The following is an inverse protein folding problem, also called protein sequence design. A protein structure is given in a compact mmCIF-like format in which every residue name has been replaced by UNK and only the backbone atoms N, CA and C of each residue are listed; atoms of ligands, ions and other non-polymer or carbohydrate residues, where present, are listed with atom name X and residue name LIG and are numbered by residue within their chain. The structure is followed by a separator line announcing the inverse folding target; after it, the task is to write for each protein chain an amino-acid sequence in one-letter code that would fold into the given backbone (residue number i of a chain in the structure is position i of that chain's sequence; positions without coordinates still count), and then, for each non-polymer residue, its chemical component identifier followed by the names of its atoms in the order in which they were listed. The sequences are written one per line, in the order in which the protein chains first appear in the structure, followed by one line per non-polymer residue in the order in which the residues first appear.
data_IF_332636900051
#
_entry.id   IF_332636900051
#
_cell.length_a   1.000
_cell.length_b   1.000
_cell.length_c   1.000
_cell.angle_alpha   90.00
_cell.angle_beta   90.00
_cell.angle_gamma   90.00
#
_symmetry.space_group_name_H-M   'P 1'
#
loop_
_entity.id
_entity.type
_entity.pdbx_description
1 polymer ?
#
# COMPACT_ATOMS: atom_id res chain seq x y z
N UNK A 1 -45.21 14.21 -20.42
CA UNK A 1 -44.42 12.85 -19.68
C UNK A 1 -42.55 12.84 -20.00
N UNK A 2 -41.18 12.94 -19.11
CA UNK A 2 -40.45 13.41 -19.42
C UNK A 2 -40.17 11.96 -19.39
N UNK A 3 -39.23 11.82 -20.48
CA UNK A 3 -38.79 10.36 -20.94
C UNK A 3 -37.51 10.10 -20.26
N UNK A 4 -37.46 9.64 -19.10
CA UNK A 4 -36.50 9.14 -17.99
C UNK A 4 -35.79 8.24 -18.75
N UNK A 5 -34.52 8.65 -19.03
CA UNK A 5 -33.31 7.68 -19.42
C UNK A 5 -33.37 6.60 -18.59
N UNK A 6 -32.89 5.68 -18.95
CA UNK A 6 -32.20 4.94 -17.67
C UNK A 6 -30.73 5.39 -17.21
N UNK A 7 -31.10 5.03 -15.72
CA UNK A 7 -29.62 5.47 -15.66
C UNK A 7 -28.65 5.06 -16.21
N UNK A 8 -26.84 5.77 -16.38
CA UNK A 8 -26.46 5.10 -17.28
C UNK A 8 -25.56 4.02 -16.13
N UNK A 9 -25.33 3.33 -17.04
CA UNK A 9 -24.53 1.82 -16.21
C UNK A 9 -22.73 2.52 -16.48
N UNK A 10 -22.80 2.35 -14.96
CA UNK A 10 -21.19 2.85 -14.62
C UNK A 10 -20.65 2.62 -15.34
N UNK A 11 -20.66 0.67 -15.28
CA UNK A 11 -19.50 -0.05 -16.01
C UNK A 11 -19.09 0.02 -17.42
N UNK A 12 -19.85 1.06 -18.20
CA UNK A 12 -19.74 1.53 -19.35
C UNK A 12 -18.72 2.43 -19.57
N UNK A 13 -18.89 3.53 -18.11
CA UNK A 13 -17.70 4.33 -18.18
C UNK A 13 -16.31 3.78 -17.70
N UNK A 14 -16.32 3.05 -16.71
CA UNK A 14 -15.38 2.31 -16.40
C UNK A 14 -14.61 1.45 -17.78
N UNK A 15 -15.43 1.15 -18.42
CA UNK A 15 -15.11 0.57 -20.33
C UNK A 15 -14.19 1.43 -21.10
N UNK A 16 -14.54 2.64 -21.10
CA UNK A 16 -14.03 3.64 -21.54
C UNK A 16 -12.75 4.30 -20.68
N UNK A 17 -12.56 3.91 -19.91
CA UNK A 17 -11.15 4.48 -18.95
C UNK A 17 -9.87 3.32 -19.08
N UNK A 18 -10.60 2.05 -19.15
CA UNK A 18 -10.11 0.64 -19.62
C UNK A 18 -9.39 0.52 -21.04
N UNK A 19 -10.09 0.73 -22.07
CA UNK A 19 -10.32 1.73 -23.44
C UNK A 19 -8.98 2.68 -23.56
N UNK A 20 -8.44 3.29 -22.49
CA UNK A 20 -7.84 4.60 -22.40
C UNK A 20 -6.57 4.02 -22.15
N UNK A 21 -6.14 2.94 -21.81
CA UNK A 21 -5.03 2.38 -20.99
C UNK A 21 -5.09 1.50 -19.58
N UNK A 22 -5.91 1.93 -19.05
CA UNK A 22 -6.19 1.71 -17.87
C UNK A 22 -6.03 0.50 -17.39
N UNK A 23 -5.46 -0.48 -16.66
CA UNK A 23 -5.42 -1.60 -16.52
C UNK A 23 -6.90 -2.91 -15.94
N UNK A 24 -6.71 -3.64 -16.31
CA UNK A 24 -7.56 -5.08 -16.34
C UNK A 24 -7.82 -5.08 -14.74
N UNK A 25 -6.82 -4.94 -13.86
CA UNK A 25 -6.71 -4.72 -12.37
C UNK A 25 -7.45 -3.76 -11.50
N UNK A 26 -7.22 -2.38 -12.60
CA UNK A 26 -8.00 -1.00 -12.22
C UNK A 26 -9.37 -0.72 -12.26
N UNK A 27 -9.84 -1.71 -13.77
CA UNK A 27 -11.39 -1.92 -13.73
C UNK A 27 -11.85 -3.00 -12.82
N UNK A 28 -11.19 -4.17 -12.79
CA UNK A 28 -12.01 -5.03 -11.18
C UNK A 28 -11.86 -4.63 -10.33
N UNK A 29 -10.68 -3.53 -9.51
CA UNK A 29 -11.08 -2.55 -8.30
C UNK A 29 -12.05 -1.40 -7.99
N UNK A 30 -11.99 -0.77 -9.35
CA UNK A 30 -13.02 -0.11 -9.37
C UNK A 30 -14.35 -0.28 -9.08
N UNK A 31 -14.89 -1.87 -9.83
CA UNK A 31 -16.38 -2.45 -9.52
C UNK A 31 -16.25 -3.04 -8.85
N UNK A 32 -15.71 -4.37 -7.98
CA UNK A 32 -15.11 -4.49 -6.76
C UNK A 32 -15.96 -3.42 -5.55
N UNK A 33 -14.95 -2.36 -5.85
CA UNK A 33 -15.46 -0.55 -4.51
C UNK A 33 -16.69 -0.39 -4.74
N UNK A 34 -17.14 -0.23 -6.02
CA UNK A 34 -18.74 0.24 -5.76
C UNK A 34 -19.59 -0.69 -5.64
N UNK A 35 -19.41 -1.97 -5.76
CA UNK A 35 -20.09 -3.49 -5.33
C UNK A 35 -20.07 -3.44 -3.63
N UNK A 36 -19.11 -3.13 -2.88
CA UNK A 36 -18.95 -3.03 -1.81
C UNK A 36 -19.58 -1.80 -1.25
N UNK A 37 -19.29 -0.27 -1.54
CA UNK A 37 -20.39 0.62 -1.22
C UNK A 37 -21.79 0.32 -1.26
N UNK A 38 -22.09 -0.07 -2.56
CA UNK A 38 -23.64 -0.60 -2.51
C UNK A 38 -23.76 -1.45 -1.51
N UNK A 39 -23.23 -2.50 -0.91
CA UNK A 39 -23.06 -3.59 -0.06
C UNK A 39 -23.45 -2.52 1.67
N UNK A 40 -22.59 -2.11 1.39
CA UNK A 40 -22.08 -1.40 2.80
C UNK A 40 -23.11 -0.13 3.32
N UNK A 41 -23.55 0.98 2.66
CA UNK A 41 -24.39 1.92 2.55
C UNK A 41 -25.15 1.96 2.81
N UNK A 42 -25.98 1.31 3.59
CA UNK A 42 -27.62 1.21 4.24
C UNK A 42 -28.84 1.38 3.87
N UNK A 43 -28.50 1.34 2.63
CA UNK A 43 -29.92 1.28 1.51
C UNK A 43 -30.67 -0.05 2.04
N UNK A 44 -31.96 -0.40 1.85
CA UNK A 44 -32.69 -1.18 2.63
C UNK A 44 -32.54 -2.62 1.72
N UNK A 45 -31.65 -3.60 2.42
CA UNK A 45 -31.15 -4.76 1.82
C UNK A 45 -31.08 -5.05 0.39
N UNK A 46 -29.92 -5.50 -0.31
CA UNK A 46 -30.47 -5.57 -1.66
C UNK A 46 -30.45 -6.90 -1.84
N UNK A 47 -30.41 -7.73 -1.21
CA UNK A 47 -30.34 -9.16 -1.29
C UNK A 47 -31.59 -9.74 -2.21
N UNK A 48 -32.76 -8.96 -1.94
CA UNK A 48 -33.96 -8.51 -3.00
C UNK A 48 -33.92 -8.01 -4.03
N UNK A 49 -32.74 -7.65 -4.54
CA UNK A 49 -32.82 -6.84 -5.87
C UNK A 49 -31.75 -7.94 -6.80
N UNK A 50 -33.05 -7.77 -8.23
CA UNK A 50 -32.24 -8.78 -9.04
C UNK A 50 -31.32 -8.67 -9.45
N UNK A 51 -30.93 -7.27 -9.50
CA UNK A 51 -29.54 -6.61 -9.95
C UNK A 51 -28.29 -6.99 -9.37
N UNK A 52 -28.44 -7.54 -8.11
CA UNK A 52 -27.02 -8.26 -7.22
C UNK A 52 -27.07 -9.75 -7.15
N UNK A 53 -28.11 -10.02 -7.33
CA UNK A 53 -28.20 -11.94 -7.62
C UNK A 53 -26.93 -11.57 -8.96
N UNK A 54 -26.70 -11.18 -9.92
CA UNK A 54 -25.84 -11.61 -11.19
C UNK A 54 -24.34 -11.49 -10.52
N UNK A 55 -24.36 -9.68 -9.81
CA UNK A 55 -22.72 -9.38 -9.42
C UNK A 55 -22.61 -10.52 -8.51
N UNK A 56 -23.27 -11.29 -7.27
CA UNK A 56 -22.84 -12.66 -6.40
C UNK A 56 -22.17 -13.46 -7.27
N UNK A 57 -22.38 -13.94 -8.12
CA UNK A 57 -21.50 -14.67 -9.50
C UNK A 57 -20.24 -14.10 -9.70
N UNK A 58 -19.96 -12.64 -9.75
CA UNK A 58 -19.12 -12.11 -10.19
C UNK A 58 -18.02 -12.10 -9.02
N UNK A 59 -18.72 -11.50 -7.58
CA UNK A 59 -18.13 -11.09 -6.46
C UNK A 59 -17.15 -11.64 -6.24
N UNK A 60 -16.64 -13.30 -6.22
CA UNK A 60 -15.92 -14.82 -5.77
C UNK A 60 -14.33 -13.75 -6.66
N UNK A 61 -14.70 -13.78 -8.18
CA UNK A 61 -14.18 -13.83 -9.46
C UNK A 61 -13.26 -12.15 -8.73
N UNK A 62 -13.72 -11.54 -8.56
CA UNK A 62 -13.63 -9.93 -8.43
C UNK A 62 -12.82 -10.02 -7.44
N UNK A 63 -12.12 -10.72 -5.65
CA UNK A 63 -11.98 -11.19 -4.39
C UNK A 63 -10.81 -11.77 -5.28
N UNK A 64 -11.11 -12.67 -5.89
CA UNK A 64 -9.62 -13.70 -6.19
C UNK A 64 -9.07 -12.76 -6.98
N UNK A 65 -8.92 -11.97 -8.32
CA UNK A 65 -8.50 -11.80 -8.68
C UNK A 65 -7.45 -10.64 -8.27
N UNK A 66 -7.87 -9.78 -7.21
CA UNK A 66 -7.55 -8.62 -6.72
C UNK A 66 -6.91 -8.92 -5.39
N UNK A 67 -6.49 -10.47 -5.14
CA UNK A 67 -5.50 -11.40 -4.05
C UNK A 67 -6.12 -10.72 -2.78
N UNK A 68 -7.59 -10.90 -2.41
CA UNK A 68 -8.20 -10.24 -1.32
C UNK A 68 -7.90 -10.81 -0.09
N UNK A 69 -7.99 -12.32 0.02
CA UNK A 69 -7.95 -13.39 0.66
C UNK A 69 -6.97 -13.96 0.28
N UNK A 70 -6.20 -14.94 1.08
CA UNK A 70 -5.07 -15.91 0.89
C UNK A 70 -6.10 -17.25 0.69
N UNK A 71 -5.50 -18.08 -0.10
CA UNK A 71 -5.94 -19.31 -0.91
C UNK A 71 -6.42 -20.60 0.50
N UNK A 72 -5.73 -20.21 1.91
CA UNK A 72 -5.60 -21.27 3.04
C UNK A 72 -7.11 -20.74 3.85
N UNK A 73 -7.77 -19.23 3.32
CA UNK A 73 -9.23 -19.17 3.86
C UNK A 73 -10.30 -19.43 2.47
N UNK A 74 -9.86 -19.79 1.26
CA UNK A 74 -10.93 -19.62 0.13
C UNK A 74 -10.89 -21.75 0.42
N UNK A 75 -9.76 -22.14 0.77
CA UNK A 75 -10.03 -23.67 0.45
C UNK A 75 -10.88 -24.03 2.01
N UNK A 76 -10.75 -23.18 3.19
CA UNK A 76 -11.27 -23.24 4.41
C UNK A 76 -12.99 -23.26 4.53
N UNK A 77 -13.38 -21.76 3.53
CA UNK A 77 -14.85 -21.59 3.57
C UNK A 77 -15.61 -21.44 2.78
N UNK A 78 -14.48 -21.73 1.51
CA UNK A 78 -15.40 -21.50 0.31
C UNK A 78 -15.04 -22.10 -1.14
N UNK A 79 -14.97 -23.30 -0.69
CA UNK A 79 -13.71 -24.45 -1.76
C UNK A 79 -14.69 -24.99 -3.13
N UNK A 80 -15.95 -24.40 -3.28
CA UNK A 80 -16.90 -24.49 -4.23
C UNK A 80 -16.68 -23.42 -5.26
N UNK A 81 -16.22 -22.11 -4.45
CA UNK A 81 -15.77 -21.00 -4.96
C UNK A 81 -14.48 -21.37 -6.08
N UNK A 82 -13.66 -21.56 -5.24
CA UNK A 82 -12.22 -21.81 -6.17
C UNK A 82 -12.51 -23.14 -7.18
N UNK A 83 -13.43 -24.06 -6.49
CA UNK A 83 -13.24 -24.71 -7.90
C UNK A 83 -14.16 -23.96 -9.13
N UNK A 84 -15.00 -23.18 -8.95
CA UNK A 84 -15.33 -22.59 -10.10
C UNK A 84 -14.37 -21.41 -10.85
N UNK A 85 -13.63 -20.68 -10.54
CA UNK A 85 -12.06 -20.47 -10.38
C UNK A 85 -11.37 -20.83 -10.83
N UNK A 86 -11.00 -22.42 -10.68
CA UNK A 86 -10.08 -23.33 -11.27
C UNK A 86 -10.69 -23.63 -12.82
N UNK A 87 -12.21 -23.69 -12.91
CA UNK A 87 -12.63 -24.54 -14.26
C UNK A 87 -12.71 -23.10 -15.43
N UNK A 88 -12.80 -21.87 -14.24
CA UNK A 88 -12.75 -20.44 -15.46
C UNK A 88 -11.60 -20.49 -15.87
N UNK A 89 -10.70 -20.20 -15.38
CA UNK A 89 -8.69 -20.46 -15.65
C UNK A 89 -8.44 -21.08 -16.33
N UNK A 90 -9.07 -22.62 -16.59
CA UNK A 90 -8.89 -23.37 -17.56
C UNK A 90 -9.59 -23.56 -18.82
N UNK A 91 -10.95 -22.62 -18.17
CA UNK A 91 -11.51 -22.24 -20.06
C UNK A 91 -10.83 -21.39 -20.58
N UNK A 92 -10.36 -20.38 -19.90
CA UNK A 92 -9.83 -19.17 -19.91
C UNK A 92 -7.78 -19.60 -20.85
N UNK A 93 -7.99 -20.46 -21.02
CA UNK A 93 -6.09 -21.00 -20.95
C UNK A 93 -5.27 -20.65 -20.34
N UNK A 94 -5.38 -20.45 -18.97
CA UNK A 94 -4.78 -19.95 -17.83
C UNK A 94 -4.17 -21.07 -17.15
N UNK A 95 -3.37 -21.78 -17.93
CA UNK A 95 -3.50 -23.63 -17.67
C UNK A 95 -2.03 -23.57 -16.06
N UNK A 96 -1.15 -22.59 -15.97
CA UNK A 96 -0.83 -22.68 -15.22
C UNK A 96 -1.56 -22.42 -13.89
N UNK A 97 -2.12 -21.41 -13.97
CA UNK A 97 -3.26 -20.99 -12.49
C UNK A 97 -4.57 -22.25 -12.49
N UNK A 98 -5.05 -22.84 -13.32
CA UNK A 98 -5.76 -23.92 -13.00
C UNK A 98 -5.10 -25.15 -12.76
N UNK A 99 -3.67 -25.07 -12.59
CA UNK A 99 -3.07 -26.38 -12.63
C UNK A 99 -2.46 -25.89 -10.64
N UNK A 100 -2.16 -24.76 -10.61
CA UNK A 100 -1.85 -24.56 -8.94
C UNK A 100 -3.15 -24.53 -8.36
N UNK A 101 -4.56 -24.30 -9.18
CA UNK A 101 -5.63 -24.12 -8.21
C UNK A 101 -6.12 -25.62 -8.13
N UNK A 102 -6.07 -26.51 -9.35
CA UNK A 102 -6.31 -27.93 -9.01
C UNK A 102 -5.17 -28.63 -7.96
N UNK A 103 -4.13 -28.47 -7.63
CA UNK A 103 -3.21 -28.55 -6.44
C UNK A 103 -3.73 -28.61 -4.90
N UNK A 104 -4.28 -27.33 -5.25
CA UNK A 104 -4.38 -26.21 -3.86
C UNK A 104 -5.61 -27.21 -3.48
N UNK A 105 -6.56 -27.41 -4.45
CA UNK A 105 -8.08 -28.24 -4.00
C UNK A 105 -7.98 -29.58 -3.99
N UNK A 106 -6.69 -30.15 -3.91
CA UNK A 106 -6.52 -31.52 -3.74
C UNK A 106 -5.76 -31.49 -2.15
N UNK A 107 -5.43 -30.26 -1.83
CA UNK A 107 -4.51 -30.44 -0.40
C UNK A 107 -2.79 -30.09 -0.55
N UNK A 108 -2.57 -30.10 -1.74
CA UNK A 108 -1.35 -29.84 -1.99
C UNK A 108 -0.95 -28.42 -2.01
N UNK A 109 -0.02 -28.10 -1.44
CA UNK A 109 0.36 -26.97 -1.19
C UNK A 109 1.79 -26.01 -2.09
N UNK A 110 1.73 -25.61 -3.08
CA UNK A 110 2.69 -25.26 -3.33
C UNK A 110 4.06 -25.26 -2.53
N UNK A 111 5.65 -25.42 -2.95
CA UNK A 111 6.73 -25.51 -2.37
C UNK A 111 6.84 -23.84 -1.70
N UNK A 112 7.04 -23.70 -0.81
CA UNK A 112 7.62 -22.58 0.23
C UNK A 112 8.90 -22.06 -0.25
N UNK A 113 8.52 -20.47 -0.31
CA UNK A 113 9.49 -19.83 -1.11
C UNK A 113 11.01 -20.00 -0.07
N UNK A 114 11.88 -20.32 -0.57
CA UNK A 114 12.86 -20.44 -0.67
C UNK A 114 13.92 -19.18 -0.51
N UNK A 115 14.49 -18.37 -0.14
CA UNK A 115 15.43 -17.27 -0.20
C UNK A 115 16.90 -17.98 0.20
N UNK A 116 17.89 -18.04 -1.55
CA UNK A 116 18.68 -18.54 -1.45
C UNK A 116 19.90 -17.24 -1.21
N UNK A 117 20.61 -17.04 -0.57
CA UNK A 117 21.92 -15.83 -0.44
C UNK A 117 23.28 -16.77 -0.73
N UNK A 118 23.89 -16.35 -1.99
CA UNK A 118 25.02 -16.48 -2.36
C UNK A 118 25.87 -15.20 -2.07
N UNK A 119 26.87 -15.63 -1.14
CA UNK A 119 27.95 -14.74 -0.44
C UNK A 119 29.51 -15.24 -0.98
N UNK A 120 29.95 -14.29 -1.60
CA UNK A 120 31.22 -14.86 -2.55
C UNK A 120 32.02 -15.63 -1.53
N UNK A 121 32.78 -16.34 -1.41
CA UNK A 121 33.79 -17.41 -0.90
C UNK A 121 32.42 -18.29 0.56
N UNK A 122 31.42 -17.84 0.60
CA UNK A 122 31.05 -18.78 1.52
C UNK A 122 29.60 -19.61 1.43
N UNK A 123 29.36 -21.23 2.11
CA UNK A 123 28.75 -21.69 2.27
C UNK A 123 27.22 -21.24 1.62
N UNK A 124 26.36 -21.43 0.62
CA UNK A 124 25.08 -21.33 0.43
C UNK A 124 23.95 -21.47 1.53
N UNK A 125 23.14 -20.05 1.49
CA UNK A 125 22.41 -20.00 2.83
C UNK A 125 20.87 -20.31 2.60
N UNK A 126 20.24 -21.23 3.39
CA UNK A 126 18.91 -21.01 2.71
C UNK A 126 18.02 -20.86 3.58
N UNK A 127 17.25 -19.47 3.42
CA UNK A 127 16.29 -19.55 4.30
C UNK A 127 14.99 -20.13 3.54
N UNK A 128 13.84 -20.83 4.78
CA UNK A 128 12.40 -20.78 4.46
C UNK A 128 11.74 -19.82 5.07
N UNK A 129 10.90 -19.05 4.21
CA UNK A 129 9.89 -17.99 4.73
C UNK A 129 8.84 -18.98 5.29
N UNK A 130 8.47 -18.73 6.79
CA UNK A 130 7.14 -19.12 7.37
C UNK A 130 6.19 -18.32 7.66
N UNK A 131 4.83 -18.82 6.79
CA UNK A 131 3.64 -18.27 6.80
C UNK A 131 2.89 -18.43 7.90
N UNK A 132 2.34 -16.70 8.05
CA UNK A 132 1.49 -16.11 8.64
C UNK A 132 0.24 -16.87 9.26
N UNK A 133 -0.25 -17.13 10.49
CA UNK A 133 -0.86 -17.79 10.71
C UNK A 133 -2.55 -17.81 9.74
N UNK A 134 -2.69 -17.03 9.07
CA UNK A 134 -3.92 -16.67 7.78
C UNK A 134 -3.94 -17.51 6.65
N UNK A 135 -2.66 -17.66 6.32
CA UNK A 135 -1.81 -18.54 5.52
C UNK A 135 -1.76 -19.64 5.54
N UNK A 136 -2.10 -20.46 6.74
CA UNK A 136 -1.44 -21.78 6.79
C UNK A 136 -3.46 -22.11 7.16
N UNK A 137 -3.51 -23.62 6.55
CA UNK A 137 -4.56 -24.36 6.66
C UNK A 137 -4.30 -25.85 6.73
N UNK A 138 -5.17 -26.86 7.62
CA UNK A 138 -4.98 -28.09 7.53
C UNK A 138 -3.77 -28.38 8.13
N UNK A 139 -2.53 -27.69 9.29
CA UNK A 139 -1.58 -27.69 9.27
C UNK A 139 -0.27 -27.81 8.35
N UNK A 140 -0.77 -27.62 7.05
CA UNK A 140 0.11 -26.85 6.00
C UNK A 140 0.01 -25.17 5.66
N UNK A 141 1.45 -25.08 5.43
CA UNK A 141 1.58 -23.47 4.94
C UNK A 141 1.63 -22.89 3.51
N UNK A 142 0.66 -22.20 2.94
CA UNK A 142 0.22 -22.15 1.95
C UNK A 142 0.69 -20.86 1.18
N UNK A 143 1.33 -20.21 1.88
CA UNK A 143 2.03 -18.73 1.27
C UNK A 143 2.84 -18.97 0.09
N UNK A 144 3.20 -19.87 -0.38
CA UNK A 144 3.94 -20.34 -1.60
C UNK A 144 2.57 -20.41 -3.15
N UNK A 145 1.43 -21.33 -2.31
CA UNK A 145 0.43 -20.88 -3.28
C UNK A 145 -0.14 -19.27 -3.79
N UNK A 146 0.06 -18.88 -2.54
CA UNK A 146 -0.85 -17.64 -3.18
C UNK A 146 0.23 -16.85 -3.79
N UNK A 147 2.00 -16.58 -3.75
CA UNK A 147 2.83 -16.15 -4.35
C UNK A 147 2.32 -16.63 -5.75
N UNK A 148 2.36 -18.09 -5.72
CA UNK A 148 2.31 -18.88 -7.53
C UNK A 148 0.60 -17.92 -7.88
N UNK A 149 -0.06 -18.02 -6.96
CA UNK A 149 -1.36 -17.57 -7.57
C UNK A 149 -1.15 -15.76 -8.23
N UNK A 150 -0.28 -15.03 -7.34
CA UNK A 150 -0.28 -13.68 -7.79
C UNK A 150 0.36 -13.41 -9.27
N UNK A 151 1.25 -14.49 -9.47
CA UNK A 151 2.67 -14.54 -10.22
C UNK A 151 1.42 -15.30 -11.96
N UNK A 152 0.58 -15.98 -11.93
CA UNK A 152 -0.12 -16.36 -12.86
C UNK A 152 -1.45 -15.82 -12.69
N UNK A 153 -1.69 -14.86 -11.89
CA UNK A 153 -3.28 -14.04 -12.12
C UNK A 153 -3.27 -13.01 -13.31
N UNK A 154 -2.49 -12.60 -13.12
CA UNK A 154 -2.13 -11.11 -14.40
C UNK A 154 -3.16 -11.62 -15.72
N UNK A 155 -2.72 -12.71 -16.37
CA UNK A 155 -3.63 -13.04 -17.69
C UNK A 155 -5.16 -13.08 -17.45
N UNK A 156 -5.56 -14.18 -16.24
CA UNK A 156 -6.99 -14.35 -16.01
C UNK A 156 -7.31 -13.02 -15.51
N UNK A 157 -6.62 -11.87 -14.51
CA UNK A 157 -7.60 -10.51 -14.60
C UNK A 157 -7.88 -9.91 -15.58
N UNK A 158 -7.11 -10.17 -16.84
CA UNK A 158 -7.29 -9.59 -18.04
C UNK A 158 -8.26 -10.24 -18.71
N UNK A 159 -8.45 -11.56 -18.55
CA UNK A 159 -10.04 -12.53 -19.30
C UNK A 159 -10.79 -12.24 -18.91
N UNK A 160 -11.27 -12.25 -16.78
CA UNK A 160 -12.26 -11.74 -16.25
C UNK A 160 -12.83 -10.47 -16.69
N UNK A 161 -12.04 -9.20 -16.82
CA UNK A 161 -12.30 -7.75 -17.27
C UNK A 161 -13.10 -7.93 -18.26
N UNK A 162 -12.62 -8.91 -19.26
CA UNK A 162 -13.02 -8.90 -20.76
C UNK A 162 -14.41 -9.18 -20.56
N UNK A 163 -14.54 -10.74 -19.71
CA UNK A 163 -15.73 -10.85 -19.31
C UNK A 163 -16.86 -10.04 -19.06
N UNK A 164 -16.42 -9.72 -17.90
CA UNK A 164 -17.50 -8.65 -17.00
C UNK A 164 -17.59 -7.27 -18.06
N UNK A 165 -16.81 -6.78 -19.38
CA UNK A 165 -17.53 -5.92 -20.15
C UNK A 165 -18.18 -6.79 -21.15
N UNK A 166 -17.93 -7.77 -21.47
CA UNK A 166 -18.91 -8.43 -22.81
C UNK A 166 -20.08 -8.28 -22.23
N UNK A 167 -20.62 -8.78 -20.65
CA UNK A 167 -21.53 -8.91 -19.82
C UNK A 167 -22.30 -7.80 -19.78
N UNK A 168 -21.50 -6.21 -19.90
CA UNK A 168 -22.36 -5.27 -18.84
C UNK A 168 -23.88 -4.79 -19.54
N UNK A 169 -24.33 -5.49 -20.51
CA UNK A 169 -25.56 -5.46 -20.46
C UNK A 169 -26.41 -5.77 -19.90
N UNK A 170 -26.08 -7.03 -18.78
CA UNK A 170 -26.69 -7.59 -17.55
C UNK A 170 -26.11 -7.27 -16.52
N UNK A 171 -24.79 -6.50 -16.58
CA UNK A 171 -24.29 -6.50 -15.24
C UNK A 171 -24.36 -5.10 -14.81
N UNK A 172 -25.19 -4.14 -14.49
CA UNK A 172 -25.95 -3.38 -13.61
C UNK A 172 -24.60 -2.71 -12.79
N UNK A 173 -23.96 -2.19 -12.86
CA UNK A 173 -23.30 -1.45 -12.40
C UNK A 173 -23.73 0.27 -11.80
N UNK A 174 -24.57 0.40 -10.40
CA UNK A 174 -25.67 1.66 -10.31
C UNK A 174 -23.98 2.67 -9.97
N UNK A 175 -24.58 3.71 -11.10
CA UNK A 175 -23.75 5.23 -11.08
C UNK A 175 -23.75 5.79 -9.67
N UNK A 176 -22.56 7.01 -9.48
CA UNK A 176 -22.69 7.48 -8.25
C UNK A 176 -24.09 7.99 -8.06
N UNK A 177 -24.72 7.42 -6.77
CA UNK A 177 -25.65 8.35 -5.97
C UNK A 177 -24.30 9.45 -5.22
N UNK A 178 -24.84 10.51 -5.30
CA UNK A 178 -23.82 11.36 -4.34
C UNK A 178 -24.21 10.93 -2.99
N UNK A 179 -23.17 9.93 -2.58
CA UNK A 179 -23.28 9.60 -1.30
C UNK A 179 -23.31 10.93 -0.21
N UNK A 180 -24.01 11.16 0.65
CA UNK A 180 -23.90 12.22 1.78
C UNK A 180 -22.79 12.38 2.42
N UNK A 181 -21.54 13.12 1.72
CA UNK A 181 -19.98 13.29 2.46
C UNK A 181 -20.48 12.99 3.62
N UNK A 182 -19.50 11.87 4.14
CA UNK A 182 -19.07 12.03 5.77
C UNK A 182 -18.16 12.89 5.82
N UNK A 183 -18.73 13.87 6.39
CA UNK A 183 -17.77 15.09 6.99
C UNK A 183 -16.75 14.38 8.05
N UNK A 184 -15.85 13.27 7.69
CA UNK A 184 -14.90 12.73 8.37
C UNK A 184 -14.15 14.31 9.26
N UNK A 185 -14.22 14.11 10.88
CA UNK A 185 -13.29 14.84 11.94
C UNK A 185 -12.10 15.36 11.05
N UNK A 186 -11.90 16.73 10.81
CA UNK A 186 -10.40 16.87 10.20
C UNK A 186 -9.54 16.36 11.12
N UNK A 187 -8.61 15.86 10.06
CA UNK A 187 -7.17 14.64 10.61
C UNK A 187 -6.74 15.43 10.70
N UNK A 188 -5.88 15.72 11.99
CA UNK A 188 -4.61 16.64 12.34
C UNK A 188 -3.05 16.47 11.54
N UNK A 189 -3.28 14.83 10.74
CA UNK A 189 -1.62 14.74 10.15
C UNK A 189 -1.95 15.94 8.78
N UNK A 190 -3.20 15.95 8.18
CA UNK A 190 -3.46 16.39 6.97
C UNK A 190 -3.62 17.92 6.84
N UNK A 191 -3.95 18.51 7.72
CA UNK A 191 -3.82 19.98 8.17
C UNK A 191 -2.17 20.04 8.97
N UNK A 192 -1.74 19.68 9.47
CA UNK A 192 -0.15 19.63 9.48
C UNK A 192 0.97 19.69 8.51
N UNK A 193 0.75 18.90 7.38
CA UNK A 193 1.19 18.68 6.24
C UNK A 193 0.78 19.94 5.32
N UNK A 194 -0.33 20.34 5.19
CA UNK A 194 -1.08 21.26 4.17
C UNK A 194 0.27 22.61 5.20
N UNK A 195 0.04 23.12 6.65
CA UNK A 195 0.80 23.91 7.13
C UNK A 195 2.48 23.88 6.87
N UNK A 196 2.92 22.60 6.49
CA UNK A 196 4.57 22.34 6.59
C UNK A 196 4.45 22.91 4.59
N UNK A 197 3.95 22.32 4.47
CA UNK A 197 3.84 22.75 2.77
C UNK A 197 3.37 24.36 2.35
N UNK A 198 2.87 25.43 2.98
CA UNK A 198 3.33 26.48 3.15
C UNK A 198 3.69 27.14 3.72
N UNK A 199 4.55 26.69 4.55
CA UNK A 199 5.98 27.43 5.75
C UNK A 199 7.09 27.23 4.86
N UNK A 200 7.87 28.54 4.72
CA UNK A 200 9.21 28.72 4.41
C UNK A 200 9.61 27.74 5.44
N UNK A 201 10.53 26.33 4.83
CA UNK A 201 11.26 25.78 5.79
C UNK A 201 12.79 26.10 5.52
N UNK A 202 13.44 26.10 6.85
CA UNK A 202 14.91 26.66 6.88
C UNK A 202 15.59 25.66 8.23
N UNK A 203 16.16 25.10 7.28
CA UNK A 203 17.14 24.48 8.00
C UNK A 203 18.78 24.78 8.86
N UNK A 204 19.20 24.53 9.90
CA UNK A 204 20.96 24.63 9.56
C UNK A 204 21.58 23.73 9.52
N UNK A 205 22.91 23.50 9.04
CA UNK A 205 23.83 23.07 8.06
C UNK A 205 25.21 23.25 8.66
N UNK A 206 26.20 22.34 8.56
CA UNK A 206 27.39 22.40 9.21
C UNK A 206 28.30 21.80 7.93
N UNK A 207 29.34 22.56 7.78
CA UNK A 207 30.37 21.78 6.18
C UNK A 207 30.91 20.20 6.98
N UNK A 208 31.34 19.37 6.29
CA UNK A 208 31.58 18.11 6.57
C UNK A 208 33.49 18.31 6.18
N UNK A 209 34.36 18.64 7.04
CA UNK A 209 36.09 18.72 6.80
C UNK A 209 36.59 17.33 6.98
N UNK A 210 36.73 16.78 5.90
CA UNK A 210 38.01 15.83 5.84
C UNK A 210 39.19 16.46 6.45
N UNK A 211 39.54 15.87 8.14
CA UNK A 211 40.46 16.13 8.72
C UNK A 211 41.11 17.12 9.06
N UNK A 212 40.48 18.36 9.45
CA UNK A 212 41.30 19.72 10.13
C UNK A 212 40.36 20.78 10.62
N UNK A 213 39.70 20.64 11.96
CA UNK A 213 38.67 21.44 11.91
C UNK A 213 39.07 23.16 12.87
N UNK A 214 38.62 23.85 11.70
CA UNK A 214 38.17 25.39 11.94
C UNK A 214 36.33 24.89 12.57
N UNK A 215 35.82 25.99 13.41
CA UNK A 215 34.25 26.09 14.05
C UNK A 215 34.21 26.46 12.74
N UNK A 216 33.20 25.66 12.13
CA UNK A 216 32.41 25.32 10.64
C UNK A 216 31.41 26.16 11.30
N UNK A 217 31.32 27.87 10.11
CA UNK A 217 30.32 28.36 10.46
C UNK A 217 29.20 28.04 10.21
N UNK A 218 27.98 27.39 10.88
CA UNK A 218 26.69 26.94 10.57
C UNK A 218 26.00 28.14 9.30
N UNK A 219 25.77 27.29 8.28
CA UNK A 219 25.02 28.11 7.52
C UNK A 219 23.15 27.16 7.40
N UNK A 220 22.39 28.43 7.01
CA UNK A 220 21.18 28.39 7.11
C UNK A 220 20.82 27.89 5.58
N UNK A 221 20.34 26.91 4.77
CA UNK A 221 19.73 25.92 4.21
C UNK A 221 18.28 26.20 3.69
N UNK A 222 17.82 27.53 2.87
CA UNK A 222 16.30 27.36 2.13
C UNK A 222 16.07 25.94 1.75
N UNK A 223 14.79 25.48 2.45
CA UNK A 223 14.36 24.40 1.45
C UNK A 223 12.64 24.76 0.90
N UNK A 224 12.57 23.85 -0.03
CA UNK A 224 11.72 23.70 -1.08
C UNK A 224 10.90 22.26 -0.86
N UNK A 225 9.32 21.74 -0.87
CA UNK A 225 8.75 21.10 -1.14
C UNK A 225 8.20 20.81 -2.41
N UNK A 226 8.41 19.64 -3.15
CA UNK A 226 7.47 19.19 -4.51
C UNK A 226 6.39 18.04 -3.79
N UNK A 227 5.04 18.28 -4.43
CA UNK A 227 4.11 17.54 -4.39
C UNK A 227 3.55 16.98 -5.03
N UNK A 228 2.70 15.85 -5.43
CA UNK A 228 1.64 15.07 -6.49
C UNK A 228 0.68 15.73 -6.10
N UNK A 229 -0.63 15.64 -7.47
CA UNK A 229 -1.42 16.11 -7.11
C UNK A 229 -2.46 14.77 -5.84
N UNK A 230 -3.61 15.17 -5.42
CA UNK A 230 -4.14 13.87 -4.46
C UNK A 230 -4.71 13.11 -4.98
N UNK A 231 -4.78 11.76 -4.65
CA UNK A 231 -5.17 10.73 -4.58
C UNK A 231 -6.60 10.54 -5.17
N UNK A 232 -7.03 9.36 -6.42
CA UNK A 232 -8.22 9.69 -6.39
C UNK A 232 -8.86 9.32 -4.95
N UNK A 233 -10.24 9.49 -5.15
CA UNK A 233 -11.17 9.17 -3.76
C UNK A 233 -11.32 7.53 -3.34
N UNK A 234 -11.48 6.83 -4.78
CA UNK A 234 -11.58 5.55 -4.62
C UNK A 234 -10.65 4.65 -4.38
N UNK A 235 -9.40 5.55 -4.68
CA UNK A 235 -8.45 4.53 -3.75
C UNK A 235 -8.05 4.57 -2.66
N UNK A 236 -8.05 5.81 -1.84
CA UNK A 236 -8.02 6.69 -0.56
C UNK A 236 -9.04 5.38 0.12
N UNK A 237 -10.91 5.17 -0.38
CA UNK A 237 -11.25 4.56 0.19
C UNK A 237 -11.15 3.11 0.47
N UNK A 238 -10.58 2.07 -0.63
CA UNK A 238 -9.56 1.08 -0.55
C UNK A 238 -8.93 1.13 0.46
N UNK A 239 -7.85 1.74 0.49
CA UNK A 239 -6.87 1.49 1.65
C UNK A 239 -7.52 1.80 2.90
N UNK A 240 -8.67 2.74 2.82
CA UNK A 240 -9.62 2.48 4.19
C UNK A 240 -9.87 1.17 4.97
N UNK A 241 -10.38 0.77 3.92
CA UNK A 241 -10.99 -0.54 4.16
C UNK A 241 -9.55 -2.07 4.38
N UNK A 242 -8.59 -1.66 3.46
CA UNK A 242 -7.79 -2.83 3.67
C UNK A 242 -6.70 -2.90 5.24
N UNK A 243 -6.77 -1.15 5.58
CA UNK A 243 -5.80 -0.92 6.86
C UNK A 243 -6.76 -0.49 7.90
N UNK A 244 -8.09 -0.47 8.17
CA UNK A 244 -9.05 0.00 8.82
C UNK A 244 -8.62 1.22 9.39
N UNK A 245 -9.26 1.43 10.77
CA UNK A 245 -8.82 3.20 11.14
C UNK A 245 -7.57 3.39 11.33
N UNK A 246 -6.68 2.91 11.54
CA UNK A 246 -5.51 3.12 11.90
C UNK A 246 -4.55 3.97 10.61
N UNK A 247 -5.04 3.30 9.65
CA UNK A 247 -4.63 4.06 8.19
C UNK A 247 -4.79 5.62 8.01
N UNK A 248 -6.12 6.05 8.54
CA UNK A 248 -6.80 6.76 8.69
C UNK A 248 -6.08 8.67 8.28
N UNK A 249 -4.86 8.68 8.90
CA UNK A 249 -4.07 10.13 9.04
C UNK A 249 -3.70 9.87 8.21
N UNK A 250 -2.79 9.02 7.74
CA UNK A 250 -2.01 8.75 6.33
C UNK A 250 -2.94 9.35 4.88
N UNK A 251 -3.64 8.67 5.25
CA UNK A 251 -5.12 8.34 3.70
C UNK A 251 -5.86 9.96 3.86
N UNK A 252 -5.70 10.21 4.66
CA UNK A 252 -5.82 11.99 4.61
C UNK A 252 -5.22 13.38 4.49
N UNK A 253 -3.71 12.59 4.54
CA UNK A 253 -2.67 13.60 4.00
C UNK A 253 -2.43 12.99 2.61
N UNK A 254 -2.83 11.84 1.75
CA UNK A 254 -2.64 11.81 0.95
C UNK A 254 -3.83 11.60 -0.43
N UNK A 255 -5.73 12.32 0.65
CA UNK A 255 -6.54 13.35 0.21
C UNK A 255 -6.17 14.78 -0.34
N UNK A 256 -4.73 14.67 0.63
CA UNK A 256 -4.48 16.34 -0.38
C UNK A 256 -3.62 16.42 -1.58
N UNK A 257 -2.55 15.38 -1.30
CA UNK A 257 -0.99 14.85 -2.21
C UNK A 257 -0.72 13.42 -2.31
N UNK A 258 -0.63 12.88 -3.07
CA UNK A 258 -0.55 11.71 -3.58
C UNK A 258 1.05 11.20 -3.00
N UNK A 259 1.65 11.27 -2.27
CA UNK A 259 3.40 11.90 -2.56
C UNK A 259 3.69 13.16 -2.37
N UNK A 260 4.87 13.35 -1.72
CA UNK A 260 5.67 14.60 -1.73
C UNK A 260 6.77 14.23 -1.81
N UNK A 261 8.12 15.27 -2.04
CA UNK A 261 9.45 15.41 -1.51
C UNK A 261 9.37 16.35 -1.17
N UNK A 262 9.95 16.55 0.57
CA UNK A 262 10.07 17.55 1.47
C UNK A 262 11.31 17.56 1.74
N UNK A 263 11.84 19.02 2.49
CA UNK A 263 12.97 19.53 2.64
C UNK A 263 13.91 19.48 1.05
N UNK A 264 13.51 19.48 0.26
CA UNK A 264 14.46 19.84 -1.31
C UNK A 264 15.23 20.89 -0.88
N UNK A 265 16.73 20.50 -1.21
CA UNK A 265 17.66 21.48 -1.75
C UNK A 265 18.63 21.19 -2.95
N UNK A 266 18.58 22.01 -3.98
CA UNK A 266 19.02 21.47 -5.26
C UNK A 266 18.53 19.94 -5.49
N UNK A 267 18.95 19.13 -5.78
CA UNK A 267 18.87 17.37 -6.23
C UNK A 267 18.19 16.87 -5.39
N UNK A 268 18.65 17.45 -4.12
CA UNK A 268 18.72 16.49 -2.79
C UNK A 268 17.29 16.68 -2.26
N UNK A 269 17.06 15.65 -1.52
CA UNK A 269 15.52 15.92 -0.48
C UNK A 269 15.90 15.24 0.77
N UNK A 270 15.08 15.51 1.57
CA UNK A 270 15.25 14.92 3.14
C UNK A 270 14.09 13.83 3.72
N UNK A 271 12.83 13.90 2.46
CA UNK A 271 11.95 12.92 2.75
C UNK A 271 11.20 12.80 1.66
N UNK A 272 10.85 11.51 1.47
CA UNK A 272 9.99 11.16 0.03
C UNK A 272 8.53 10.78 0.80
N UNK A 273 7.91 10.84 0.50
CA UNK A 273 6.25 10.44 1.12
C UNK A 273 6.30 9.55 -0.17
N UNK A 274 5.96 8.31 -0.22
CA UNK A 274 5.61 7.79 -1.33
C UNK A 274 3.73 7.45 -1.29
N UNK A 275 3.45 7.74 -2.91
CA UNK A 275 2.49 7.61 -3.39
C UNK A 275 1.71 6.36 -2.96
N UNK A 276 0.23 5.93 -2.10
CA UNK A 276 -0.21 5.26 -1.82
C UNK A 276 -0.43 3.90 -2.70
N UNK A 277 -0.15 4.12 -3.98
CA UNK A 277 0.01 3.17 -4.96
C UNK A 277 1.13 2.00 -4.83
N UNK A 278 2.15 3.00 -4.21
CA UNK A 278 3.68 2.19 -3.76
C UNK A 278 3.58 1.65 -2.30
N UNK A 279 2.70 1.26 -1.91
CA UNK A 279 2.28 1.17 -0.39
C UNK A 279 1.97 -0.84 -0.89
N UNK A 280 1.13 -0.86 -1.75
CA UNK A 280 1.15 -2.33 -1.76
C UNK A 280 2.31 -2.87 -2.73
N UNK A 281 3.05 -2.33 -3.73
CA UNK A 281 3.55 -2.81 -4.56
C UNK A 281 5.32 -2.93 -3.70
N UNK A 282 5.46 -3.22 -2.53
CA UNK A 282 6.72 -2.95 -1.68
C UNK A 282 6.70 -3.88 -0.50
N UNK A 283 5.64 -4.27 -0.30
CA UNK A 283 5.66 -5.60 0.96
C UNK A 283 6.38 -6.96 0.35
N UNK A 284 6.59 -7.16 -1.16
CA UNK A 284 7.65 -7.93 -2.05
C UNK A 284 8.90 -7.50 -1.49
N UNK A 285 9.52 -6.59 -0.51
CA UNK A 285 10.91 -6.27 -0.93
C UNK A 285 12.04 -5.91 0.49
N UNK A 286 11.16 -6.54 1.43
CA UNK A 286 12.09 -6.74 2.44
C UNK A 286 12.10 -8.15 3.30
N UNK A 287 12.83 -8.99 2.39
CA UNK A 287 13.35 -10.04 2.94
C UNK A 287 14.72 -10.00 3.65
N UNK A 288 15.38 -8.98 4.37
CA UNK A 288 16.17 -8.66 4.49
C UNK A 288 17.30 -8.25 6.01
N UNK A 289 15.93 -8.60 7.15
CA UNK A 289 16.46 -8.80 8.78
C UNK A 289 16.59 -9.71 9.33
N UNK A 290 18.05 -9.61 10.02
CA UNK A 290 18.50 -10.68 11.08
C UNK A 290 17.30 -11.72 11.43
N UNK A 291 17.16 -12.31 11.45
CA UNK A 291 15.96 -14.03 11.93
C UNK A 291 16.47 -14.35 13.34
N UNK A 292 16.48 -13.21 14.37
CA UNK A 292 16.22 -13.33 15.53
C UNK A 292 15.48 -12.77 16.62
N UNK A 293 14.67 -11.87 15.49
CA UNK A 293 13.54 -10.95 16.58
C UNK A 293 12.09 -11.80 16.53
N UNK A 294 12.07 -12.56 17.31
CA UNK A 294 10.28 -13.12 17.74
C UNK A 294 9.32 -12.23 17.34
N UNK A 295 9.60 -10.98 16.99
CA UNK A 295 8.32 -9.92 16.90
C UNK A 295 8.26 -9.32 15.09
N UNK A 296 8.75 -9.96 14.41
CA UNK A 296 9.20 -9.95 12.99
C UNK A 296 7.97 -10.00 12.27
N UNK A 297 6.87 -10.65 12.94
CA UNK A 297 5.28 -10.76 12.08
C UNK A 297 4.54 -9.61 12.57
N UNK A 298 5.05 -8.87 13.91
CA UNK A 298 4.47 -7.31 13.73
C UNK A 298 4.59 -6.06 12.22
N UNK A 299 5.72 -6.47 11.41
CA UNK A 299 5.93 -5.69 10.47
C UNK A 299 5.33 -6.12 9.20
N UNK A 300 5.52 -7.21 9.21
CA UNK A 300 4.83 -8.01 8.02
C UNK A 300 4.13 -7.08 7.18
N UNK A 301 2.56 -6.72 7.86
CA UNK A 301 1.36 -5.79 7.27
C UNK A 301 1.47 -4.32 7.16
N UNK A 302 2.98 -4.31 8.06
CA UNK A 302 2.90 -2.19 8.22
C UNK A 302 3.20 -1.91 6.43
N UNK A 303 2.33 -0.69 7.06
CA UNK A 303 2.91 0.17 5.67
C UNK A 303 3.78 0.97 5.57
N UNK A 304 4.71 1.14 4.38
CA UNK A 304 5.48 1.91 4.01
C UNK A 304 4.86 3.45 3.73
N UNK A 305 5.17 4.47 4.24
CA UNK A 305 4.34 5.48 3.32
C UNK A 305 5.70 6.61 3.39
N UNK A 306 6.55 6.33 3.62
CA UNK A 306 8.19 7.62 3.21
C UNK A 306 9.54 6.97 3.20
N UNK A 307 10.36 7.75 2.75
CA UNK A 307 11.72 7.17 2.97
C UNK A 307 12.71 8.35 2.99
N UNK A 308 13.60 8.07 3.66
CA UNK A 308 14.55 8.80 4.05
C UNK A 308 15.67 9.64 2.70
N UNK A 309 16.40 10.73 3.11
CA UNK A 309 16.66 11.10 1.84
C UNK A 309 18.32 10.70 1.33
N UNK A 310 18.84 9.50 2.41
CA UNK A 310 19.81 9.23 2.33
C UNK A 310 20.43 7.54 2.38
N UNK A 311 19.10 7.05 3.34
CA UNK A 311 19.48 5.56 3.37
C UNK A 311 18.18 4.61 2.20
N UNK A 312 18.03 3.84 2.10
CA UNK A 312 17.20 3.02 1.89
C UNK A 312 16.17 2.15 2.93
N UNK A 313 16.03 3.24 4.41
CA UNK A 313 15.22 2.87 5.16
C UNK A 313 14.16 3.77 5.06
N UNK A 314 12.95 2.73 5.14
CA UNK A 314 11.45 3.50 5.58
C UNK A 314 11.22 4.01 6.46
N UNK A 315 10.18 4.60 6.61
CA UNK A 315 9.12 4.75 7.97
C UNK A 315 7.87 3.92 7.54
N UNK A 316 7.93 3.67 8.43
CA UNK A 316 6.45 2.38 8.82
C UNK A 316 5.11 2.58 9.34
N UNK A 317 4.27 2.88 9.19
CA UNK A 317 2.83 2.38 10.13
C UNK A 317 2.97 0.83 10.53
N UNK A 318 2.52 1.19 11.72
CA UNK A 318 2.46 -0.61 12.37
C UNK A 318 0.66 -0.94 12.02
N UNK A 319 0.23 -1.56 11.27
CA UNK A 319 -1.56 -1.73 10.91
C UNK A 319 -2.25 -2.61 11.87
N UNK A 320 -1.41 -3.72 12.70
CA UNK A 320 -1.56 -4.38 13.54
C UNK A 320 -0.86 -4.93 14.59
N UNK A 321 -0.84 -5.57 15.14
CA UNK A 321 -0.24 -6.31 16.45
C UNK A 321 0.35 -5.02 17.73
N UNK A 322 1.14 -5.28 18.50
CA UNK A 322 1.48 -4.41 20.01
C UNK A 322 1.46 -2.96 19.83
N UNK A 323 2.16 -2.27 18.27
CA UNK A 323 2.74 -1.26 17.69
C UNK A 323 1.53 -0.68 16.79
N UNK A 324 0.27 -1.38 16.63
CA UNK A 324 -0.52 -0.90 15.97
C UNK A 324 -0.84 0.64 15.98
N UNK A 325 -0.73 1.59 14.57
CA UNK A 325 -0.60 2.86 14.98
C UNK A 325 0.43 3.60 15.46
N UNK A 326 1.31 2.75 15.56
CA UNK A 326 2.84 3.60 15.65
C UNK A 326 3.44 3.58 14.46
N UNK A 327 4.16 4.83 14.77
CA UNK A 327 5.15 4.86 13.48
C UNK A 327 6.99 4.51 13.75
N UNK A 328 7.23 4.03 12.90
CA UNK A 328 8.70 3.16 13.09
C UNK A 328 9.86 2.94 11.50
N UNK A 329 10.74 3.24 12.22
CA UNK A 329 11.55 3.27 11.14
C UNK A 329 11.79 1.36 11.06
N UNK A 330 11.81 1.10 9.50
CA UNK A 330 11.87 -0.48 9.07
C UNK A 330 13.12 -0.92 9.78
N UNK A 331 14.04 -0.34 9.46
CA UNK A 331 15.33 -1.59 10.27
C UNK A 331 16.13 -1.13 11.30
N UNK A 332 15.78 0.28 11.73
CA UNK A 332 16.33 0.54 12.87
C UNK A 332 15.43 0.52 14.32
N UNK A 333 14.27 0.43 14.04
CA UNK A 333 13.86 0.23 15.01
C UNK A 333 12.54 -0.51 15.28
N UNK A 334 12.55 -1.41 13.61
CA UNK A 334 11.38 -2.36 13.51
C UNK A 334 12.18 -3.75 14.32
N UNK A 335 13.34 -4.37 13.92
CA UNK A 335 13.93 -5.79 14.60
C UNK A 335 13.93 -5.53 16.60
N UNK A 336 13.73 -3.88 16.94
CA UNK A 336 13.23 -3.77 18.60
C UNK A 336 12.34 -3.38 18.56
N UNK A 337 11.23 -3.50 17.82
CA UNK A 337 9.38 -3.05 18.05
C UNK A 337 9.75 -1.67 19.38
N UNK A 338 10.67 -0.69 18.46
CA UNK A 338 10.63 0.30 19.08
C UNK A 338 9.83 1.23 18.20
N UNK A 339 8.87 1.86 19.06
CA UNK A 339 7.87 2.70 18.70
C UNK A 339 9.09 4.64 18.53
N UNK A 340 8.81 4.77 17.47
CA UNK A 340 9.65 6.36 17.60
C UNK A 340 8.51 7.22 17.53
N UNK A 341 7.55 7.49 17.15
CA UNK A 341 6.33 7.94 17.26
C UNK A 341 5.23 6.83 17.21
N UNK A 342 4.45 7.68 18.51
CA UNK A 342 3.58 6.95 19.28
C UNK A 342 1.89 7.19 17.85
N UNK A 343 2.05 8.01 17.10
CA UNK A 343 1.03 8.20 16.06
C UNK A 343 1.36 8.47 14.60
N UNK A 344 0.88 8.92 13.61
CA UNK A 344 0.75 9.44 12.23
C UNK A 344 1.04 10.56 12.82
N UNK A 345 -0.06 11.32 13.18
CA UNK A 345 -0.50 12.71 13.53
C UNK A 345 1.03 13.18 14.37
N UNK A 346 1.78 12.39 15.55
CA UNK A 346 3.02 13.00 15.79
C UNK A 346 4.03 13.11 15.25
N UNK A 347 4.25 12.12 14.26
CA UNK A 347 5.11 11.98 12.97
C UNK A 347 5.40 13.44 12.40
N UNK A 348 4.02 13.73 11.85
CA UNK A 348 3.59 14.69 11.07
C UNK A 348 3.99 16.23 12.16
N UNK A 349 3.52 15.89 12.90
CA UNK A 349 3.72 17.08 14.21
C UNK A 349 5.05 17.30 13.86
N UNK A 350 6.10 16.19 14.32
CA UNK A 350 7.95 16.08 14.46
C UNK A 350 8.34 16.77 13.69
N UNK A 351 8.01 16.29 11.92
CA UNK A 351 8.42 17.15 10.99
C UNK A 351 8.31 18.46 10.69
N UNK A 352 7.06 19.36 11.53
CA UNK A 352 6.68 20.65 11.42
C UNK A 352 7.75 21.72 12.40
N UNK A 353 7.91 20.83 14.15
CA UNK A 353 8.06 21.42 14.68
C UNK A 353 9.67 21.30 15.18
N UNK A 354 9.86 19.68 14.68
CA UNK A 354 11.37 19.09 15.01
C UNK A 354 11.63 18.33 14.10
N UNK A 355 12.31 18.68 12.79
CA UNK A 355 12.00 18.16 11.78
C UNK A 355 13.66 17.34 11.56
N UNK A 356 14.34 18.30 11.98
CA UNK A 356 16.00 17.36 12.69
C UNK A 356 15.61 15.31 13.10
N UNK A 357 14.60 15.33 13.99
CA UNK A 357 13.86 14.09 14.87
C UNK A 357 13.84 12.72 13.81
N UNK A 358 13.47 13.37 12.65
CA UNK A 358 12.80 12.67 11.33
C UNK A 358 13.51 12.34 9.95
N UNK A 359 14.27 13.91 10.22
CA UNK A 359 15.28 13.51 8.59
C UNK A 359 16.80 13.04 9.22
N UNK A 360 17.18 13.33 10.19
CA UNK A 360 18.52 12.70 11.06
C UNK A 360 18.42 10.88 11.31
N UNK A 361 16.94 10.41 11.23
CA UNK A 361 16.61 9.60 12.04
C UNK A 361 17.19 7.72 11.33
N UNK A 362 17.39 7.98 9.50
CA UNK A 362 17.98 6.86 9.19
C UNK A 362 19.38 6.70 9.42
N UNK A 363 19.91 8.26 9.23
CA UNK A 363 21.58 8.24 8.92
C UNK A 363 21.48 9.74 8.85
N UNK A 364 22.92 9.97 8.02
CA UNK A 364 23.47 11.73 8.19
C UNK A 364 23.26 11.92 6.32
N UNK A 365 22.03 12.77 6.34
CA UNK A 365 21.44 13.79 5.61
C UNK A 365 22.49 14.72 4.99
N UNK A 366 22.82 14.52 3.54
CA UNK A 366 23.58 15.46 3.55
C UNK A 366 23.06 16.16 2.05
N UNK A 367 23.29 17.61 2.33
CA UNK A 367 22.70 18.72 1.18
C UNK A 367 23.94 19.06 0.35
N UNK A 368 24.33 19.27 -1.06
CA UNK A 368 25.27 20.35 -1.56
C UNK A 368 24.99 21.59 -1.54
N UNK A 369 26.13 22.30 -1.42
CA UNK A 369 25.93 23.83 -1.73
C UNK A 369 27.46 24.17 -1.95
N UNK A 370 27.58 25.33 -3.24
CA UNK A 370 28.69 25.55 -3.39
C UNK A 370 29.96 24.61 -3.48
N UNK A 371 29.99 23.73 -3.95
CA UNK A 371 30.79 21.97 -3.90
C UNK A 371 30.83 21.67 -2.94
N UNK A 372 30.58 21.84 -1.62
CA UNK A 372 30.67 21.56 -0.18
C UNK A 372 29.69 20.38 -0.01
N UNK A 373 30.15 19.20 1.07
CA UNK A 373 28.31 19.00 1.71
C UNK A 373 28.55 19.33 3.18
N UNK A 374 26.92 19.44 3.07
CA UNK A 374 26.37 20.11 4.52
C UNK A 374 25.95 19.13 5.31
N UNK A 375 25.95 18.65 6.49
CA UNK A 375 25.55 17.84 7.24
C UNK A 375 23.80 18.45 7.94
N UNK A 376 22.89 18.08 8.83
CA UNK A 376 22.13 18.92 9.15
C UNK A 376 22.35 18.88 10.68
N UNK A 377 22.09 20.70 11.00
CA UNK A 377 22.36 20.39 12.94
C UNK A 377 21.58 21.17 13.43
N UNK A 378 20.97 21.15 14.56
CA UNK A 378 20.20 22.01 15.51
C UNK A 378 20.51 23.23 15.42
N UNK A 379 19.51 24.13 15.06
CA UNK A 379 19.49 25.62 15.44
C UNK A 379 20.54 25.72 16.36
N UNK A 380 21.22 26.74 16.74
CA UNK A 380 21.84 27.45 17.50
C UNK A 380 21.14 27.73 18.72
N UNK A 381 21.24 28.09 19.91
CA UNK A 381 20.38 28.70 21.11
C UNK A 381 20.61 29.87 20.87
N UNK A 382 19.47 30.72 20.63
CA UNK A 382 18.74 32.00 20.37
C UNK A 382 19.85 32.92 21.54
#
# INVERSE_FOLDING_TARGET
MPDARPPANHLDTLAEHYRQGKSAFWLLSQTHLRLQASRDGGAPRPLGQPEWQEWLRWWDLLRFCLGLQSIAIWLRDEPQALQRIQALAHLAGQDALADILSEALQGQPQAAQTVQFHTLGEAEQRYTLTAPAHERFDGKDWSGTDIAIEQHCDGFAVVIAELMLAERAQLHLPGDQPAARPTAPPQPAAETLARLLRTESRLFATEIFGVAASPTAMRELPMQHQTTPAAEASLLEFFQHLHGPVAAPLLATHALHNGARLFCHGAQHGLELLPVEDWALQQQGSGGGPADAADADSLADALRFARGGCDDEYWVLATAGPLAGAVLLSETDGPQAHRRFASVDAFFDALLHAPLSVLNASGQLRYPLDGRWLELRPAPPA
#
